data_IF_053607706230
#
_entry.id   IF_053607706230
#
_cell.length_a   1.000
_cell.length_b   1.000
_cell.length_c   1.000
_cell.angle_alpha   90.00
_cell.angle_beta   90.00
_cell.angle_gamma   90.00
#
_symmetry.space_group_name_H-M   'P 1'
#
loop_
_entity.id
_entity.type
_entity.pdbx_description
1 polymer ?
#
# COMPACT_ATOMS: atom_id res chain seq x y z
N UNK A 1 -47.96 -30.18 -18.72
CA UNK A 1 -46.95 -30.54 -18.07
C UNK A 1 -45.65 -29.60 -18.27
N UNK A 2 -45.76 -28.19 -17.91
CA UNK A 2 -44.64 -27.55 -18.27
C UNK A 2 -43.86 -27.50 -16.71
N UNK A 3 -42.13 -27.75 -17.65
CA UNK A 3 -41.19 -28.18 -17.05
C UNK A 3 -40.62 -26.85 -16.38
N UNK A 4 -40.81 -25.97 -15.71
CA UNK A 4 -39.89 -24.81 -14.79
C UNK A 4 -38.84 -25.27 -14.11
N UNK A 5 -37.70 -25.52 -14.25
CA UNK A 5 -36.18 -25.32 -13.21
C UNK A 5 -35.02 -25.01 -14.54
N UNK A 6 -34.19 -24.56 -14.05
CA UNK A 6 -33.93 -23.49 -13.16
C UNK A 6 -32.76 -22.57 -13.71
N UNK A 7 -32.87 -21.15 -13.51
CA UNK A 7 -31.95 -20.26 -13.54
C UNK A 7 -30.79 -20.99 -13.15
N UNK A 8 -29.56 -21.31 -13.45
CA UNK A 8 -28.23 -21.60 -12.96
C UNK A 8 -27.67 -19.99 -12.61
N UNK A 9 -28.08 -20.06 -10.97
CA UNK A 9 -27.52 -19.29 -10.34
C UNK A 9 -25.80 -18.71 -10.98
N UNK A 10 -25.64 -17.80 -11.71
CA UNK A 10 -23.77 -17.53 -12.02
C UNK A 10 -23.30 -17.72 -11.03
N UNK A 11 -22.06 -18.46 -10.62
CA UNK A 11 -21.06 -18.39 -9.62
C UNK A 11 -20.75 -17.11 -9.32
N UNK A 12 -21.21 -16.69 -7.57
CA UNK A 12 -20.73 -15.26 -7.23
C UNK A 12 -19.39 -15.62 -7.18
N UNK A 13 -18.07 -14.54 -7.94
CA UNK A 13 -17.25 -14.46 -8.05
C UNK A 13 -16.72 -13.52 -6.68
N UNK A 14 -16.53 -14.87 -5.78
CA UNK A 14 -15.39 -14.47 -4.39
C UNK A 14 -14.58 -13.54 -4.35
N UNK A 15 -14.55 -12.21 -3.64
CA UNK A 15 -13.79 -11.51 -3.83
C UNK A 15 -12.32 -12.04 -2.63
N UNK A 16 -11.48 -12.25 -3.50
CA UNK A 16 -10.48 -12.74 -2.68
C UNK A 16 -9.93 -11.30 -2.49
N UNK A 17 -9.49 -11.16 -1.14
CA UNK A 17 -8.89 -10.25 -0.32
C UNK A 17 -7.08 -10.30 -0.57
N UNK A 18 -6.34 -8.99 -0.71
CA UNK A 18 -4.64 -9.83 -1.00
C UNK A 18 -4.39 -8.67 -0.03
N UNK A 19 -3.42 -8.54 0.51
CA UNK A 19 -2.68 -7.74 1.15
C UNK A 19 -1.44 -7.28 0.17
N UNK A 20 -1.02 -5.80 -0.25
CA UNK A 20 0.00 -5.56 -0.77
C UNK A 20 0.66 -4.34 -0.15
N UNK A 21 2.41 -5.00 -0.43
CA UNK A 21 3.40 -4.29 0.25
C UNK A 21 4.29 -3.20 -0.25
N UNK A 22 4.30 -2.38 -0.59
CA UNK A 22 5.28 -1.52 -1.28
C UNK A 22 6.52 -0.64 -0.48
N UNK A 23 7.51 -1.79 -0.68
CA UNK A 23 9.02 -1.90 -0.10
C UNK A 23 9.82 -0.88 -1.63
N UNK A 24 10.97 -0.75 -0.45
CA UNK A 24 12.39 0.48 -0.81
C UNK A 24 13.14 0.90 -0.19
N UNK A 25 14.14 1.61 -0.80
CA UNK A 25 15.14 2.63 0.01
C UNK A 25 14.02 3.86 0.11
N UNK A 26 14.66 4.80 1.69
CA UNK A 26 14.40 5.96 2.44
C UNK A 26 14.17 7.17 0.86
N UNK A 27 13.16 8.12 0.98
CA UNK A 27 12.52 9.01 -0.11
C UNK A 27 12.05 8.63 -1.70
N UNK A 28 12.52 7.11 -1.72
CA UNK A 28 12.00 6.58 -2.99
C UNK A 28 10.78 6.55 -3.53
N UNK A 29 10.05 7.38 -2.74
CA UNK A 29 8.13 7.95 -2.99
C UNK A 29 7.17 6.43 -2.72
N UNK A 30 7.48 5.80 -1.97
CA UNK A 30 6.54 4.52 -1.28
C UNK A 30 5.07 5.20 -1.04
N UNK A 31 5.54 6.38 -0.32
CA UNK A 31 4.22 6.65 0.40
C UNK A 31 2.98 8.03 -0.31
N UNK A 32 4.03 8.62 -1.12
CA UNK A 32 3.63 9.14 -2.39
C UNK A 32 2.73 7.93 -3.87
N UNK A 33 3.41 7.24 -3.83
CA UNK A 33 2.27 5.73 -4.49
C UNK A 33 1.21 5.52 -3.86
N UNK A 34 1.49 5.09 -2.83
CA UNK A 34 0.28 5.09 -1.77
C UNK A 34 -1.16 5.50 -1.72
N UNK A 35 -0.14 7.14 -1.86
CA UNK A 35 -1.90 8.02 -1.81
C UNK A 35 -2.41 8.10 -3.22
N UNK A 36 -1.24 7.88 -4.55
CA UNK A 36 -2.26 7.87 -5.80
C UNK A 36 -2.65 7.14 -6.07
N UNK A 37 -2.88 6.18 -5.66
CA UNK A 37 -3.83 4.66 -6.10
C UNK A 37 -4.79 4.13 -4.91
N UNK A 38 -4.52 5.11 -3.48
CA UNK A 38 -5.56 4.86 -2.51
C UNK A 38 -6.42 6.10 -2.33
N UNK A 39 -8.37 5.55 -2.72
CA UNK A 39 -8.90 6.31 -2.29
C UNK A 39 -9.35 6.79 -0.71
N UNK A 40 -8.97 6.24 -0.14
CA UNK A 40 -8.67 6.37 1.63
C UNK A 40 -7.88 7.19 1.96
N UNK A 41 -8.30 8.68 3.30
CA UNK A 41 -7.42 8.96 3.43
C UNK A 41 -5.94 8.11 4.46
N UNK A 42 -4.68 8.64 3.82
CA UNK A 42 -3.88 7.60 4.29
C UNK A 42 -3.37 7.52 5.88
N UNK A 43 -3.41 6.51 6.70
CA UNK A 43 -2.70 6.61 7.92
C UNK A 43 -1.40 6.59 8.00
N UNK A 44 -0.95 7.76 8.64
CA UNK A 44 0.49 7.60 9.01
C UNK A 44 0.47 7.02 10.46
N UNK A 45 1.51 6.43 10.50
CA UNK A 45 2.27 6.02 11.96
C UNK A 45 3.59 6.44 12.10
N UNK A 46 3.85 7.77 11.81
CA UNK A 46 5.15 8.26 11.41
C UNK A 46 5.81 8.17 12.29
N UNK A 47 7.33 7.11 12.66
CA UNK A 47 7.88 7.13 13.88
C UNK A 47 9.15 7.98 13.70
N UNK A 48 9.24 8.70 15.02
CA UNK A 48 10.40 9.48 15.06
C UNK A 48 12.13 8.44 14.77
N UNK A 49 12.53 9.15 13.64
CA UNK A 49 14.06 8.41 12.77
C UNK A 49 15.25 8.45 13.96
N UNK A 50 15.31 7.64 14.57
CA UNK A 50 16.26 7.30 15.76
C UNK A 50 17.47 7.07 15.13
N UNK A 51 18.50 8.07 15.90
CA UNK A 51 19.80 8.62 15.67
C UNK A 51 20.58 6.81 15.36
N UNK A 52 20.23 6.32 16.35
CA UNK A 52 20.84 4.72 15.41
C UNK A 52 20.77 4.45 13.53
N UNK A 53 19.64 4.82 13.50
CA UNK A 53 19.68 4.63 11.82
C UNK A 53 20.64 5.83 10.88
N UNK A 54 20.70 6.91 11.05
CA UNK A 54 21.78 7.63 10.62
C UNK A 54 22.73 7.39 10.00
N UNK A 55 23.59 6.43 10.66
CA UNK A 55 25.09 5.45 9.72
C UNK A 55 24.73 4.34 8.50
N UNK A 56 23.05 3.75 9.09
CA UNK A 56 22.43 2.83 8.31
C UNK A 56 22.04 3.11 7.03
N UNK A 57 21.14 4.44 6.79
CA UNK A 57 20.48 4.56 5.96
C UNK A 57 21.34 5.54 4.79
N UNK A 58 22.00 4.74 3.72
CA UNK A 58 22.18 6.14 2.67
C UNK A 58 21.48 7.38 2.44
N UNK A 59 21.59 8.08 2.98
CA UNK A 59 21.01 9.73 2.39
C UNK A 59 21.60 10.52 1.68
N UNK A 60 22.94 10.28 1.03
CA UNK A 60 24.06 10.60 0.11
C UNK A 60 23.04 11.34 -1.00
N UNK A 61 21.93 10.47 -1.18
CA UNK A 61 21.08 10.73 -2.30
C UNK A 61 19.58 11.80 -2.24
N UNK A 62 19.53 11.68 -0.90
CA UNK A 62 18.34 12.81 -0.06
C UNK A 62 18.81 13.79 0.85
N UNK A 63 19.54 14.19 0.80
CA UNK A 63 20.65 14.98 2.11
C UNK A 63 19.28 15.89 2.45
N UNK A 64 18.56 16.55 1.92
CA UNK A 64 17.56 17.58 2.04
C UNK A 64 15.83 16.75 2.64
N UNK A 65 15.92 15.40 2.71
CA UNK A 65 14.46 14.96 3.04
C UNK A 65 14.50 14.63 4.55
N UNK A 66 14.15 15.02 5.81
CA UNK A 66 14.09 14.73 6.93
C UNK A 66 12.39 13.96 7.19
N UNK A 67 11.62 13.91 6.30
CA UNK A 67 10.62 13.56 6.58
C UNK A 67 9.81 12.50 5.26
N UNK A 68 9.17 11.32 5.31
CA UNK A 68 8.88 10.37 4.10
C UNK A 68 7.56 10.93 3.55
N UNK A 69 7.20 11.80 3.21
CA UNK A 69 6.35 12.17 1.88
C UNK A 69 6.37 11.17 0.65
#
# INVERSE_FOLDING_TARGET
MDFASSNAAAPTRATTSAKIVIAGGFGVGKTTLVGAVSEINPLRTEAVMTSASAGIDDISHVSGKTTTT
#
